data_IF_970018732103
#
_entry.id   IF_970018732103
#
_cell.length_a   1.000
_cell.length_b   1.000
_cell.length_c   1.000
_cell.angle_alpha   90.00
_cell.angle_beta   90.00
_cell.angle_gamma   90.00
#
_symmetry.space_group_name_H-M   'P 1'
#
loop_
_entity.id
_entity.type
_entity.pdbx_description
1 polymer ?
#
# COMPACT_ATOMS: atom_id res chain seq x y z
N UNK A 1 6.69 -4.62 4.51
CA UNK A 1 7.88 -3.74 4.84
C UNK A 1 8.20 -3.22 3.64
N UNK A 2 7.92 -1.74 2.80
CA UNK A 2 8.48 -1.47 1.55
C UNK A 2 9.75 -1.34 1.79
N UNK A 3 10.41 -2.64 1.02
CA UNK A 3 12.12 -2.25 0.95
C UNK A 3 12.54 -1.70 -0.37
N UNK A 4 12.15 -1.02 -1.54
CA UNK A 4 12.16 -0.53 -2.56
C UNK A 4 11.16 0.14 -3.06
N UNK A 5 11.36 1.61 -4.02
CA UNK A 5 10.14 2.29 -3.94
C UNK A 5 11.01 3.19 -5.22
N UNK A 6 10.11 3.53 -6.15
CA UNK A 6 10.13 3.96 -7.13
C UNK A 6 8.98 5.05 -7.82
N UNK A 7 9.18 5.79 -8.49
CA UNK A 7 8.11 7.22 -9.17
C UNK A 7 8.40 8.32 -8.09
N UNK A 8 7.43 9.42 -7.98
CA UNK A 8 7.65 10.95 -7.48
C UNK A 8 7.89 10.66 -6.14
N UNK A 9 8.62 11.02 -5.26
CA UNK A 9 8.90 11.15 -3.56
C UNK A 9 8.69 9.69 -3.42
N UNK A 10 8.84 8.38 -3.97
CA UNK A 10 8.24 7.56 -3.45
C UNK A 10 9.19 6.85 -2.63
N UNK A 11 10.47 7.49 -2.53
CA UNK A 11 11.65 6.79 -1.93
C UNK A 11 11.37 7.00 -0.50
N UNK A 12 10.80 8.51 -0.32
CA UNK A 12 10.16 8.69 1.05
C UNK A 12 9.55 7.53 1.75
N UNK A 13 8.63 6.59 1.62
CA UNK A 13 7.93 5.54 1.66
C UNK A 13 8.56 4.14 2.16
N UNK A 14 10.19 4.03 1.79
CA UNK A 14 11.29 3.49 1.99
C UNK A 14 10.80 2.95 3.98
N UNK A 15 10.67 1.75 4.47
CA UNK A 15 10.32 1.21 5.83
C UNK A 15 8.92 0.98 6.11
N UNK A 16 8.20 1.87 5.43
CA UNK A 16 7.14 1.58 5.59
C UNK A 16 6.49 0.39 5.70
N UNK A 17 5.94 -0.13 6.87
CA UNK A 17 5.17 -1.65 7.16
C UNK A 17 4.06 -1.51 6.49
N UNK A 18 3.18 -2.71 5.94
CA UNK A 18 2.02 -2.65 6.02
C UNK A 18 1.44 -4.17 6.45
N UNK A 19 0.12 -4.08 7.02
CA UNK A 19 -0.71 -4.54 7.67
C UNK A 19 -2.31 -5.05 7.56
N UNK A 20 -2.34 -6.23 6.21
CA UNK A 20 -3.59 -6.11 6.20
C UNK A 20 -4.44 -7.17 6.81
N UNK A 21 -5.47 -6.58 7.38
CA UNK A 21 -6.28 -7.42 7.63
C UNK A 21 -7.45 -7.92 6.91
N UNK A 22 -7.54 -8.93 6.54
CA UNK A 22 -8.99 -9.41 5.95
C UNK A 22 -10.07 -9.67 6.75
N UNK A 23 -10.19 -10.13 7.84
CA UNK A 23 -11.47 -10.01 8.95
C UNK A 23 -12.47 -9.04 8.53
N UNK A 24 -11.18 -7.31 9.00
CA UNK A 24 -12.16 -6.13 9.00
C UNK A 24 -11.78 -5.64 7.92
N UNK A 25 -11.42 -5.87 6.38
CA UNK A 25 -11.06 -5.26 5.35
C UNK A 25 -10.62 -3.66 5.52
N UNK A 26 -9.18 -3.75 6.58
CA UNK A 26 -8.38 -2.80 6.46
C UNK A 26 -6.61 -2.92 5.90
N UNK A 27 -6.35 -1.82 5.66
CA UNK A 27 -4.94 -1.41 5.90
C UNK A 27 -4.77 -0.66 6.79
N UNK A 28 -3.68 -1.11 7.64
CA UNK A 28 -2.92 -0.20 8.18
C UNK A 28 -1.36 -0.43 7.90
N UNK A 29 -0.97 1.39 7.90
CA UNK A 29 0.41 0.95 7.62
C UNK A 29 1.80 2.00 8.33
N UNK A 30 2.26 1.73 9.18
CA UNK A 30 3.15 2.59 10.10
C UNK A 30 4.57 2.76 9.18
N UNK A 31 4.91 3.92 9.73
CA UNK A 31 6.59 4.84 8.91
C UNK A 31 6.71 5.48 10.56
N UNK A 32 7.83 4.57 11.51
CA UNK A 32 7.97 5.54 12.56
C UNK A 32 6.89 5.26 13.34
N UNK A 33 6.86 6.70 13.66
CA UNK A 33 5.72 6.93 14.85
C UNK A 33 3.90 7.40 14.31
N UNK A 34 4.17 7.48 12.99
CA UNK A 34 2.87 7.68 12.01
C UNK A 34 2.57 6.48 11.30
N UNK A 35 0.96 6.42 12.05
CA UNK A 35 0.25 5.29 11.48
C UNK A 35 -1.04 5.67 10.80
N UNK A 36 -1.29 5.39 9.65
CA UNK A 36 -2.90 5.51 9.00
C UNK A 36 -3.42 4.06 9.41
N UNK A 37 -4.81 3.91 8.96
CA UNK A 37 -5.89 2.95 8.94
C UNK A 37 -6.77 3.78 7.88
N UNK A 38 -6.75 2.78 7.05
CA UNK A 38 -7.41 2.58 5.88
C UNK A 38 -8.69 1.57 5.86
N UNK A 39 -9.73 1.95 5.14
CA UNK A 39 -10.84 0.60 4.76
C UNK A 39 -10.73 0.38 3.43
N UNK A 40 -10.32 -0.93 3.24
CA UNK A 40 -10.03 -1.33 1.61
C UNK A 40 -11.73 -2.01 1.06
N UNK A 41 -11.91 -1.51 -0.24
CA UNK A 41 -12.72 -2.20 -1.15
C UNK A 41 -12.19 -1.92 -2.43
N UNK A 42 -13.27 -3.02 -2.92
CA UNK A 42 -12.93 -3.52 -4.80
C UNK A 42 -11.82 -4.42 -4.90
N UNK A 43 -11.95 -5.19 -3.71
CA UNK A 43 -10.88 -6.17 -3.77
C UNK A 43 -11.08 -6.97 -5.07
N UNK A 44 -9.85 -7.12 -5.85
CA UNK A 44 -10.11 -8.11 -6.99
C UNK A 44 -8.86 -8.90 -7.09
N UNK A 45 -8.37 -10.05 -7.41
CA UNK A 45 -7.14 -10.70 -7.98
C UNK A 45 -6.07 -10.19 -8.27
N UNK A 46 -5.96 -8.74 -8.37
CA UNK A 46 -4.81 -7.95 -9.00
C UNK A 46 -5.15 -6.37 -8.87
N UNK A 47 -5.96 -5.98 -7.65
CA UNK A 47 -6.46 -4.21 -7.51
C UNK A 47 -7.23 -4.45 -6.17
N UNK A 48 -6.81 -3.35 -5.34
CA UNK A 48 -8.10 -3.02 -4.01
C UNK A 48 -7.88 -1.51 -4.08
N UNK A 49 -8.92 -1.12 -3.21
CA UNK A 49 -8.81 0.45 -3.04
C UNK A 49 -8.71 0.65 -1.78
N UNK A 50 -8.00 1.50 -1.64
CA UNK A 50 -8.04 2.19 -0.13
C UNK A 50 -8.20 3.06 0.31
N UNK A 51 -9.23 3.74 1.21
CA UNK A 51 -9.89 4.74 1.84
C UNK A 51 -9.33 5.10 3.04
N UNK A 52 -7.92 5.80 3.31
CA UNK A 52 -7.57 6.10 4.79
C UNK A 52 -7.99 7.00 5.81
N UNK A 53 -8.03 6.86 7.00
CA UNK A 53 -9.40 7.70 7.68
C UNK A 53 -8.79 8.99 7.93
N UNK A 54 -9.47 10.32 7.24
CA UNK A 54 -9.49 12.02 7.22
C UNK A 54 -9.51 11.92 5.53
N UNK A 55 -9.49 11.13 4.84
CA UNK A 55 -8.84 11.35 3.39
C UNK A 55 -10.13 11.67 2.95
N UNK A 56 -10.49 12.18 1.35
CA UNK A 56 -11.65 12.12 0.87
C UNK A 56 -12.07 11.12 -0.23
N UNK A 57 -10.81 10.83 -0.62
CA UNK A 57 -10.28 10.29 -1.63
C UNK A 57 -9.51 8.85 -1.96
N UNK A 58 -9.66 7.24 -2.21
CA UNK A 58 -9.47 6.43 -1.96
C UNK A 58 -8.08 6.67 -2.76
N UNK A 59 -6.83 5.57 -2.56
CA UNK A 59 -6.14 5.24 -2.68
C UNK A 59 -6.59 3.94 -4.08
N UNK A 60 -5.97 3.77 -5.23
CA UNK A 60 -6.16 2.46 -5.96
C UNK A 60 -4.70 1.94 -6.09
N UNK A 61 -4.90 0.10 -5.78
CA UNK A 61 -3.64 0.08 -6.31
C UNK A 61 -4.11 -1.30 -6.77
N UNK A 62 -3.00 -1.36 -7.93
CA UNK A 62 -2.76 -2.94 -8.18
C UNK A 62 -1.69 -3.83 -8.02
N UNK A 63 -1.69 -4.99 -8.36
CA UNK A 63 -0.54 -5.24 -7.07
C UNK A 63 -0.46 -7.25 -7.97
N UNK A 64 1.32 -6.97 -7.72
CA UNK A 64 1.64 -8.65 -8.63
C UNK A 64 2.54 -9.00 -7.38
N UNK A 65 2.93 -10.27 -7.42
CA UNK A 65 3.85 -10.95 -6.81
C UNK A 65 5.12 -11.65 -7.88
N UNK A 66 6.04 -11.17 -7.05
CA UNK A 66 7.09 -11.41 -8.13
C UNK A 66 8.29 -11.73 -7.40
N UNK A 67 9.09 -13.01 -7.35
CA UNK A 67 9.80 -13.43 -6.27
C UNK A 67 9.60 -13.88 -4.83
N UNK A 68 8.45 -13.81 -4.45
CA UNK A 68 7.89 -13.65 -2.68
C UNK A 68 7.91 -12.19 -2.44
N UNK A 69 8.05 -11.52 -2.97
CA UNK A 69 7.92 -9.79 -3.05
C UNK A 69 6.79 -9.62 -3.49
N UNK A 70 5.73 -8.45 -2.58
CA UNK A 70 4.77 -7.88 -3.37
C UNK A 70 4.88 -6.65 -3.75
N UNK A 71 4.33 -6.39 -5.17
CA UNK A 71 4.38 -5.14 -5.96
C UNK A 71 3.05 -4.22 -5.78
N UNK A 72 3.33 -3.03 -5.26
CA UNK A 72 1.96 -2.20 -5.51
C UNK A 72 2.23 -1.39 -6.21
N UNK A 73 1.53 -1.06 -7.17
CA UNK A 73 1.54 -0.04 -8.26
C UNK A 73 0.23 1.18 -7.75
N UNK A 74 0.39 2.40 -7.81
CA UNK A 74 -0.70 3.05 -7.16
C UNK A 74 -0.75 4.09 -8.26
N UNK A 75 -1.75 3.82 -9.07
CA UNK A 75 -2.56 4.09 -9.76
C UNK A 75 -3.00 5.88 -9.46
N UNK A 76 -2.79 6.26 -8.28
CA UNK A 76 -3.98 7.62 -8.93
C UNK A 76 -2.31 8.42 -7.99
N UNK A 77 -1.12 8.11 -7.74
CA UNK A 77 0.19 8.90 -7.42
C UNK A 77 1.12 8.66 -8.22
N UNK A 78 1.05 9.94 -9.09
CA UNK A 78 2.27 9.77 -10.02
C UNK A 78 3.04 8.73 -10.50
N UNK A 79 2.56 7.52 -10.62
CA UNK A 79 3.20 6.51 -11.36
C UNK A 79 4.37 5.72 -9.81
N UNK A 80 3.64 5.65 -8.57
CA UNK A 80 4.37 5.59 -8.05
C UNK A 80 4.37 4.22 -7.31
N UNK A 81 5.92 2.95 -7.52
CA UNK A 81 5.33 1.31 -7.16
C UNK A 81 6.36 1.26 -5.62
N UNK A 82 5.80 0.39 -5.17
CA UNK A 82 6.24 0.04 -3.91
C UNK A 82 6.56 -1.20 -3.38
N UNK A 83 7.70 -2.07 -3.47
CA UNK A 83 8.06 -3.68 -3.41
C UNK A 83 7.95 -3.46 -2.21
N UNK A 84 7.09 -4.91 -1.66
CA UNK A 84 7.27 -5.03 -0.23
C UNK A 84 7.80 -6.73 0.08
N UNK A 85 8.23 -6.61 1.07
CA UNK A 85 8.87 -7.80 1.85
C UNK A 85 8.26 -8.24 3.07
N UNK A 86 7.59 -9.78 3.67
CA UNK A 86 7.24 -10.01 4.52
C UNK A 86 8.17 -9.64 5.81
N UNK A 87 7.63 -8.91 6.69
CA UNK A 87 8.02 -8.87 7.92
C UNK A 87 7.36 -9.45 9.31
#
# INVERSE_FOLDING_TARGET
>A
MITEATGDYASLNVGTTYTFDKANSTLTTKQGIMISKGAMSSLTDSSFSVLFEGLSNPFNYTYTFEGGKLVLNLATSGGQTFTLERK
#
